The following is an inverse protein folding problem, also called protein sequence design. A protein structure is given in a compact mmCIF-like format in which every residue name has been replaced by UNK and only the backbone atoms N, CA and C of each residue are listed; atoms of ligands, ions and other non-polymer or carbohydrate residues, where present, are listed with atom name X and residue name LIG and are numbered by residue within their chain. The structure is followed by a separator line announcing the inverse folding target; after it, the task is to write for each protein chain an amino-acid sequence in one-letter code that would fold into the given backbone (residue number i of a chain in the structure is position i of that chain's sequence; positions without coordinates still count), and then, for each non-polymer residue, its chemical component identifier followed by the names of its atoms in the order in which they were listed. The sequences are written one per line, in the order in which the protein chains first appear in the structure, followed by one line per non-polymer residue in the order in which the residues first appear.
data_IF_904200791861
#
_entry.id   IF_904200791861
#
_cell.length_a   1.000
_cell.length_b   1.000
_cell.length_c   1.000
_cell.angle_alpha   90.00
_cell.angle_beta   90.00
_cell.angle_gamma   90.00
#
_symmetry.space_group_name_H-M   'P 1'
#
loop_
_entity.id
_entity.type
_entity.pdbx_description
1 polymer ?
#
# COMPACT_ATOMS: atom_id res chain seq x y z
N UNK A 1 14.50 12.86 -9.79
CA UNK A 1 15.54 12.24 -10.43
C UNK A 1 15.07 10.37 -10.21
N UNK A 2 15.59 9.90 -11.53
CA UNK A 2 14.48 8.30 -11.59
C UNK A 2 15.36 7.72 -11.35
N UNK A 3 15.22 7.00 -10.56
CA UNK A 3 16.15 5.20 -10.21
C UNK A 3 15.50 4.53 -11.22
N UNK A 4 15.83 3.76 -11.76
CA UNK A 4 15.53 2.65 -12.66
C UNK A 4 14.14 2.42 -12.59
N UNK A 5 13.29 3.11 -12.31
CA UNK A 5 11.79 3.22 -11.91
C UNK A 5 11.13 2.41 -11.39
N UNK A 6 11.60 1.83 -10.58
CA UNK A 6 11.09 0.65 -9.46
C UNK A 6 11.12 1.12 -8.46
N UNK A 7 9.88 1.01 -7.75
CA UNK A 7 9.05 1.09 -6.37
C UNK A 7 10.04 0.34 -5.18
N UNK A 8 10.12 0.73 -4.43
CA UNK A 8 10.59 -0.03 -3.11
C UNK A 8 10.28 1.17 -1.94
N UNK A 9 9.64 0.02 -0.57
CA UNK A 9 9.48 0.90 0.65
C UNK A 9 8.01 1.37 0.67
N UNK A 10 7.43 1.54 1.90
CA UNK A 10 5.97 1.77 1.54
C UNK A 10 5.20 2.27 0.88
N UNK A 11 4.11 1.84 0.80
CA UNK A 11 3.25 2.38 -0.43
C UNK A 11 1.97 2.65 0.52
N UNK A 12 1.18 4.02 -0.14
CA UNK A 12 0.21 4.37 0.46
C UNK A 12 -0.84 4.71 -0.50
N UNK A 13 -2.68 4.61 -0.61
CA UNK A 13 -3.22 4.48 -1.74
C UNK A 13 -4.30 5.03 -0.85
N UNK A 14 -4.65 6.54 -1.19
CA UNK A 14 -5.95 7.37 -1.03
C UNK A 14 -7.08 7.05 -1.92
N UNK A 15 -8.38 7.52 -1.34
CA UNK A 15 -9.45 7.24 -2.42
C UNK A 15 -9.77 8.99 -2.25
N UNK A 16 -10.85 9.02 -3.50
CA UNK A 16 -11.53 10.21 -3.87
C UNK A 16 -11.60 11.08 -2.87
N UNK A 17 -11.94 10.50 -1.59
CA UNK A 17 -12.40 11.24 0.04
C UNK A 17 -11.09 12.17 0.02
N UNK A 18 -10.17 11.52 0.04
CA UNK A 18 -8.52 11.87 0.74
C UNK A 18 -7.98 11.12 1.78
N UNK A 19 -9.14 9.69 1.99
CA UNK A 19 -9.02 8.95 3.28
C UNK A 19 -8.16 8.00 2.64
N UNK A 20 -7.18 7.56 3.42
CA UNK A 20 -6.46 6.53 3.46
C UNK A 20 -7.14 5.49 3.14
N UNK A 21 -6.80 4.28 2.06
CA UNK A 21 -7.43 3.07 1.50
C UNK A 21 -6.83 2.19 1.83
N UNK A 22 -5.88 2.09 1.04
CA UNK A 22 -4.55 0.74 1.25
C UNK A 22 -3.44 1.12 1.73
N UNK A 23 -2.85 0.00 2.37
CA UNK A 23 -1.28 0.31 2.56
C UNK A 23 -0.55 -0.60 2.48
N UNK A 24 0.55 -0.78 2.53
CA UNK A 24 1.49 -1.94 2.21
C UNK A 24 2.70 -1.44 1.63
N UNK A 25 3.53 -2.32 0.74
CA UNK A 25 5.12 -1.88 0.71
C UNK A 25 5.30 -3.01 -0.50
N UNK A 26 6.18 -1.97 -1.07
CA UNK A 26 6.87 -2.40 -2.36
C UNK A 26 8.38 -2.83 -2.45
N UNK A 27 8.60 -3.83 -3.33
CA UNK A 27 9.81 -4.18 -2.82
C UNK A 27 10.99 -4.33 -4.89
N UNK A 28 11.26 -3.36 -5.45
CA UNK A 28 11.95 -3.83 -6.83
C UNK A 28 10.46 -3.99 -7.96
N UNK A 29 9.46 -3.25 -7.45
CA UNK A 29 8.27 -2.97 -7.88
C UNK A 29 7.22 -4.03 -8.01
N UNK A 30 7.32 -5.33 -7.07
CA UNK A 30 6.53 -6.34 -6.58
C UNK A 30 5.72 -5.92 -4.99
N UNK A 31 4.58 -6.38 -4.97
CA UNK A 31 3.74 -5.87 -3.28
C UNK A 31 4.92 -7.05 -2.52
N UNK A 32 4.92 -6.85 -1.46
CA UNK A 32 5.12 -7.47 -0.95
C UNK A 32 5.32 -7.46 0.65
N UNK A 33 4.94 -7.96 1.75
CA UNK A 33 4.75 -7.89 3.24
C UNK A 33 3.34 -8.01 3.17
N UNK A 34 2.97 -7.70 4.40
CA UNK A 34 1.14 -7.50 4.63
C UNK A 34 0.15 -6.42 3.87
N UNK A 35 -0.23 -6.04 3.37
CA UNK A 35 -1.39 -5.07 3.01
C UNK A 35 -2.26 -5.24 4.17
N UNK A 36 -3.16 -3.68 4.03
CA UNK A 36 -4.30 -3.38 5.02
C UNK A 36 -4.69 -2.80 3.90
N UNK A 37 -6.33 -2.88 4.78
CA UNK A 37 -7.13 -2.21 3.75
C UNK A 37 -7.99 -1.21 4.71
N UNK A 38 -8.19 0.05 4.40
CA UNK A 38 -8.78 0.64 5.49
C UNK A 38 -10.39 0.80 5.32
N UNK A 39 -11.53 0.08 5.86
CA UNK A 39 -12.75 -0.15 5.82
C UNK A 39 -13.40 1.59 5.82
N UNK A 40 -14.87 1.65 5.35
CA UNK A 40 -15.52 2.76 5.60
C UNK A 40 -15.28 3.58 7.28
N UNK A 41 -15.37 2.97 7.98
CA UNK A 41 -14.72 3.58 9.36
C UNK A 41 -13.74 4.22 9.56
N UNK A 42 -12.44 3.70 8.63
CA UNK A 42 -11.28 3.57 8.84
C UNK A 42 -10.56 3.51 9.70
N UNK A 43 -10.86 1.87 9.91
CA UNK A 43 -10.30 0.94 10.94
C UNK A 43 -9.24 0.15 9.36
N UNK A 44 -8.41 -0.28 10.38
CA UNK A 44 -7.18 -0.74 9.44
C UNK A 44 -7.79 -2.46 9.57
N UNK A 45 -8.04 -2.79 8.16
CA UNK A 45 -7.87 -4.95 8.28
C UNK A 45 -7.35 -5.12 7.61
N UNK A 46 -6.73 -6.54 7.85
CA UNK A 46 -5.58 -7.18 7.10
C UNK A 46 -6.53 -7.73 5.65
N UNK A 47 -5.34 -7.26 4.77
CA UNK A 47 -6.30 -7.42 3.49
C UNK A 47 -5.39 -9.15 2.20
N UNK A 48 -4.02 -8.62 2.48
CA UNK A 48 -3.89 -9.46 1.69
C UNK A 48 -2.18 -9.80 2.27
N UNK A 49 -1.75 -10.76 2.14
CA UNK A 49 0.12 -11.13 2.44
C UNK A 49 0.59 -11.37 0.89
N UNK A 50 1.63 -10.88 1.02
CA UNK A 50 2.70 -11.15 -0.40
C UNK A 50 4.09 -11.23 0.50
N UNK A 51 4.25 -12.30 -0.40
CA UNK A 51 5.79 -12.87 -0.08
C UNK A 51 6.70 -11.94 -0.55
#
# INVERSE_FOLDING_TARGET
TLVSGLESGPWQYYDELGQLQYVGAFDQGKQIGLWYKYNQQGKKKKWKQFD
#
